data_IF_187874956151
#
_entry.id   IF_187874956151
#
_cell.length_a   1.000
_cell.length_b   1.000
_cell.length_c   1.000
_cell.angle_alpha   90.00
_cell.angle_beta   90.00
_cell.angle_gamma   90.00
#
_symmetry.space_group_name_H-M   'P 1'
#
loop_
_entity.id
_entity.type
_entity.pdbx_description
1 polymer ?
#
# COMPACT_ATOMS: atom_id res chain seq x y z
N UNK A 1 81.98 27.40 -5.99
CA UNK A 1 80.90 26.89 -6.72
C UNK A 1 80.22 25.43 -6.01
N UNK A 2 80.81 25.12 -4.93
CA UNK A 2 80.22 23.87 -4.37
C UNK A 2 79.02 24.08 -3.22
N UNK A 3 79.40 25.60 -1.79
CA UNK A 3 78.51 26.21 -1.38
C UNK A 3 77.26 26.59 -1.94
N UNK A 4 77.00 26.91 -3.27
CA UNK A 4 75.95 27.68 -4.02
C UNK A 4 74.71 26.62 -3.93
N UNK A 5 75.62 25.28 -4.75
CA UNK A 5 74.87 24.00 -4.76
C UNK A 5 74.05 23.29 -3.94
N UNK A 6 74.55 23.88 -2.31
CA UNK A 6 73.86 23.01 -1.15
C UNK A 6 72.96 23.43 -0.84
N UNK A 7 73.09 25.22 -0.70
CA UNK A 7 71.66 26.21 -0.27
C UNK A 7 70.62 26.10 -1.53
N UNK A 8 70.63 25.86 -2.60
CA UNK A 8 69.98 25.62 -3.98
C UNK A 8 68.96 24.24 -3.48
N UNK A 9 69.45 23.31 -3.38
CA UNK A 9 69.06 22.08 -2.64
C UNK A 9 68.42 21.56 -1.85
N UNK A 10 68.78 22.79 -0.29
CA UNK A 10 68.32 22.33 0.94
C UNK A 10 66.66 23.41 0.12
N UNK A 11 66.71 24.82 -0.12
CA UNK A 11 65.48 25.09 -0.70
C UNK A 11 64.74 24.14 -1.82
N UNK A 12 64.97 23.80 -2.63
CA UNK A 12 64.50 22.60 -3.32
C UNK A 12 63.76 21.58 -2.39
N UNK A 13 64.32 20.74 -1.39
CA UNK A 13 64.20 19.85 -0.50
C UNK A 13 63.12 20.23 0.07
N UNK A 14 62.95 21.32 0.63
CA UNK A 14 62.32 22.08 1.80
C UNK A 14 60.75 22.45 0.96
N UNK A 15 61.10 22.94 -0.31
CA UNK A 15 59.78 22.74 -1.21
C UNK A 15 59.45 21.90 -1.74
N UNK A 16 60.15 20.95 -1.84
CA UNK A 16 59.47 19.31 -2.34
C UNK A 16 58.43 19.28 -1.14
N UNK A 17 59.10 19.15 0.51
CA UNK A 17 58.84 18.72 1.55
C UNK A 17 57.29 19.63 1.71
N UNK A 18 57.33 21.00 1.72
CA UNK A 18 55.88 21.34 2.07
C UNK A 18 55.07 20.84 0.56
N UNK A 19 55.23 20.78 -0.93
CA UNK A 19 54.34 20.61 -1.25
C UNK A 19 53.83 19.36 -1.57
N UNK A 20 54.85 18.38 -1.15
CA UNK A 20 54.54 16.92 -0.39
C UNK A 20 52.98 16.66 0.55
N UNK A 21 53.75 17.35 1.67
CA UNK A 21 53.16 17.28 2.78
C UNK A 21 51.53 18.24 2.90
N UNK A 22 50.83 19.48 2.00
CA UNK A 22 50.14 19.87 1.50
C UNK A 22 49.74 19.26 0.25
N UNK A 23 50.10 18.78 -0.75
CA UNK A 23 48.93 17.30 -1.31
C UNK A 23 48.51 15.98 -0.24
N UNK A 24 49.73 15.89 0.72
CA UNK A 24 49.17 14.31 1.41
C UNK A 24 47.76 14.94 1.89
N UNK A 25 47.80 16.51 3.23
CA UNK A 25 47.21 17.07 3.86
C UNK A 25 45.64 16.80 2.73
N UNK A 26 45.58 17.35 2.05
CA UNK A 26 44.40 17.34 0.71
C UNK A 26 43.50 16.02 0.41
N UNK A 27 44.93 15.29 0.38
CA UNK A 27 44.58 13.54 0.39
C UNK A 27 43.77 12.85 1.73
N UNK A 28 44.27 13.76 2.41
CA UNK A 28 43.61 12.72 3.88
C UNK A 28 42.41 13.39 3.65
N UNK A 29 42.05 15.18 4.21
CA UNK A 29 40.89 15.90 3.80
C UNK A 29 39.82 14.92 3.35
N UNK A 30 40.14 14.73 1.62
CA UNK A 30 39.36 14.56 0.75
C UNK A 30 38.82 12.83 1.44
N UNK A 31 40.04 12.21 1.49
CA UNK A 31 39.35 10.58 2.31
C UNK A 31 38.66 10.97 3.43
N UNK A 32 38.54 11.73 4.47
CA UNK A 32 37.57 11.66 5.23
C UNK A 32 36.09 12.11 4.54
N UNK A 33 36.43 13.29 4.25
CA UNK A 33 34.78 13.71 3.38
C UNK A 33 34.04 13.07 2.58
N UNK A 34 35.16 11.86 1.83
CA UNK A 34 34.81 10.36 1.15
C UNK A 34 33.75 9.64 2.21
N UNK A 35 34.70 9.24 3.44
CA UNK A 35 34.37 8.27 4.13
C UNK A 35 33.05 9.00 4.64
N UNK A 36 32.73 9.72 5.35
CA UNK A 36 31.40 10.76 6.06
C UNK A 36 30.59 10.66 5.71
N UNK A 37 30.45 11.00 3.30
CA UNK A 37 29.65 11.19 2.53
C UNK A 37 29.14 9.49 2.29
N UNK A 38 30.17 8.57 2.30
CA UNK A 38 29.67 7.04 2.23
C UNK A 38 28.99 6.72 3.57
N UNK A 39 29.30 6.88 4.61
CA UNK A 39 28.37 6.62 5.90
C UNK A 39 26.85 7.57 5.80
N UNK A 40 26.61 8.43 5.61
CA UNK A 40 25.46 8.95 5.37
C UNK A 40 24.59 8.39 4.40
N UNK A 41 25.12 8.35 3.14
CA UNK A 41 24.44 7.74 2.00
C UNK A 41 24.31 6.14 2.57
N UNK A 42 24.54 5.61 3.17
CA UNK A 42 24.41 4.08 3.82
C UNK A 42 23.29 3.99 4.92
N UNK A 43 23.14 5.54 5.25
CA UNK A 43 22.43 5.67 6.89
C UNK A 43 21.09 6.01 5.77
N UNK A 44 20.97 6.58 4.84
CA UNK A 44 20.07 7.51 4.20
C UNK A 44 19.45 5.89 3.84
N UNK A 45 19.95 5.25 2.81
CA UNK A 45 19.93 4.19 2.09
C UNK A 45 19.12 2.86 3.17
N UNK A 46 19.80 2.95 3.91
CA UNK A 46 18.97 1.60 5.13
C UNK A 46 17.70 2.37 5.59
N UNK A 47 17.56 3.70 6.15
CA UNK A 47 16.55 4.15 6.43
C UNK A 47 15.11 4.11 5.23
N UNK A 48 15.35 4.67 4.38
CA UNK A 48 14.82 4.53 3.05
C UNK A 48 14.25 2.94 2.99
N UNK A 49 15.12 1.80 2.78
CA UNK A 49 14.96 0.97 2.95
C UNK A 49 13.80 -0.45 3.81
N UNK A 50 14.35 0.77 5.15
CA UNK A 50 13.15 0.07 6.27
C UNK A 50 11.98 0.43 5.79
N UNK A 51 11.70 2.08 5.93
CA UNK A 51 10.66 2.37 5.08
C UNK A 51 10.08 2.25 4.35
N UNK A 52 10.32 1.49 2.99
CA UNK A 52 10.03 0.95 1.97
C UNK A 52 9.59 -0.55 2.44
N UNK A 53 10.38 -1.12 3.06
CA UNK A 53 9.70 -3.07 3.42
C UNK A 53 8.68 -2.76 4.30
N UNK A 54 8.52 -1.62 5.50
CA UNK A 54 7.06 -1.85 6.09
C UNK A 54 5.74 -1.13 5.03
N UNK A 55 6.26 0.00 4.23
CA UNK A 55 4.88 0.07 3.62
C UNK A 55 4.49 -1.22 2.47
N UNK A 56 5.26 -2.16 1.73
CA UNK A 56 5.61 -2.98 1.15
C UNK A 56 4.71 -4.35 2.08
N UNK A 57 5.08 -4.47 3.10
CA UNK A 57 4.92 -5.57 4.15
C UNK A 57 2.72 -5.08 4.52
N UNK A 58 2.77 -3.66 4.56
CA UNK A 58 1.37 -3.07 5.09
C UNK A 58 0.47 -3.42 3.61
N UNK A 59 1.32 -2.84 2.52
CA UNK A 59 0.32 -3.11 0.98
C UNK A 59 -0.41 -4.46 0.65
N UNK A 60 1.28 -5.55 0.96
CA UNK A 60 1.02 -7.02 1.36
C UNK A 60 -0.28 -7.80 2.17
N UNK A 61 -0.25 -7.19 3.52
CA UNK A 61 -1.42 -7.55 4.05
C UNK A 61 -2.66 -6.85 3.99
N UNK A 62 -2.85 -5.56 3.47
CA UNK A 62 -4.32 -5.14 2.72
C UNK A 62 -4.44 -5.72 1.25
N UNK A 63 -3.82 -6.46 0.91
CA UNK A 63 -4.41 -7.22 -0.50
C UNK A 63 -5.07 -8.51 0.04
N UNK A 64 -4.06 -9.09 0.74
CA UNK A 64 -4.73 -9.96 1.08
C UNK A 64 -6.05 -10.04 1.61
N UNK A 65 -6.13 -8.89 2.71
CA UNK A 65 -7.72 -8.98 3.11
C UNK A 65 -8.69 -8.53 1.97
N UNK A 66 -7.83 -7.25 1.15
CA UNK A 66 -8.87 -7.05 -0.33
C UNK A 66 -9.40 -8.50 -0.85
N UNK A 67 -8.32 -9.36 -0.97
CA UNK A 67 -9.01 -10.60 -1.73
C UNK A 67 -10.21 -11.18 -1.11
N UNK A 68 -9.96 -11.91 0.39
CA UNK A 68 -10.83 -11.69 1.42
C UNK A 68 -12.42 -11.15 1.32
N UNK A 69 -12.17 -10.01 0.93
CA UNK A 69 -13.60 -9.09 0.77
C UNK A 69 -13.67 -9.25 -0.20
N UNK A 70 -13.25 -9.71 -1.61
CA UNK A 70 -13.58 -10.03 -2.77
C UNK A 70 -14.53 -11.22 -3.57
N UNK A 71 -13.79 -12.44 -2.19
CA UNK A 71 -14.25 -13.61 -2.11
C UNK A 71 -15.32 -13.86 -1.19
N UNK A 72 -15.84 -12.84 0.11
CA UNK A 72 -17.06 -12.69 -0.11
C UNK A 72 -18.11 -12.43 -0.70
N UNK A 73 -17.59 -10.74 -1.25
CA UNK A 73 -18.68 -10.23 -1.95
C UNK A 73 -19.22 -11.58 -3.29
N UNK A 74 -18.13 -12.44 -3.76
CA UNK A 74 -18.78 -13.02 -4.74
C UNK A 74 -19.58 -14.23 -4.34
N UNK A 75 -19.61 -14.75 -2.78
CA UNK A 75 -20.06 -15.79 -2.19
C UNK A 75 -21.26 -14.96 -1.64
N UNK A 76 -21.60 -13.67 -1.42
CA UNK A 76 -22.61 -12.52 -1.39
C UNK A 76 -23.73 -13.18 -2.33
N UNK A 77 -23.61 -13.08 -3.57
CA UNK A 77 -24.12 -13.25 -4.48
C UNK A 77 -24.47 -14.63 -5.33
N UNK A 78 -23.65 -15.51 -5.22
CA UNK A 78 -23.63 -17.27 -5.63
C UNK A 78 -24.46 -18.10 -4.55
N UNK A 79 -24.53 -17.25 -3.44
CA UNK A 79 -24.93 -18.88 -2.43
C UNK A 79 -26.58 -18.17 -1.51
N UNK A 80 -27.29 -19.18 -2.04
CA UNK A 80 -28.81 -18.96 -1.08
C UNK A 80 -28.74 -18.76 -0.07
N UNK A 81 -29.17 -17.40 0.43
CA UNK A 81 -29.27 -16.89 1.58
C UNK A 81 -30.60 -16.60 1.95
N UNK A 82 -31.10 -16.71 3.49
CA UNK A 82 -32.42 -15.93 3.99
C UNK A 82 -32.25 -14.49 3.75
N UNK A 83 -33.23 -13.32 3.53
CA UNK A 83 -32.96 -11.97 3.88
C UNK A 83 -32.15 -11.56 4.68
N UNK A 84 -32.26 -12.01 6.45
CA UNK A 84 -31.38 -11.55 7.31
C UNK A 84 -30.29 -12.38 7.63
N UNK A 85 -29.53 -13.10 6.88
CA UNK A 85 -28.21 -13.60 6.51
C UNK A 85 -27.44 -12.78 5.71
N UNK A 86 -28.29 -12.04 4.60
CA UNK A 86 -27.78 -12.17 3.35
C UNK A 86 -27.14 -9.93 3.58
N UNK A 87 -28.24 -9.67 4.91
CA UNK A 87 -28.27 -8.50 5.29
C UNK A 87 -26.99 -8.20 6.70
N UNK A 88 -27.05 -9.19 7.33
CA UNK A 88 -25.75 -9.55 8.17
C UNK A 88 -24.79 -9.97 7.38
N UNK A 89 -24.68 -10.34 6.31
CA UNK A 89 -23.47 -10.67 5.23
C UNK A 89 -22.71 -9.27 4.68
N UNK A 90 -23.79 -8.91 4.35
CA UNK A 90 -23.67 -7.30 3.59
C UNK A 90 -22.84 -6.59 5.02
N UNK A 91 -23.14 -6.40 5.99
CA UNK A 91 -23.02 -5.74 7.00
C UNK A 91 -21.11 -5.59 7.62
N UNK A 92 -21.13 -7.28 7.31
CA UNK A 92 -19.78 -8.05 7.80
C UNK A 92 -18.46 -7.59 6.48
N UNK A 93 -18.85 -7.38 5.52
CA UNK A 93 -18.59 -7.29 4.18
C UNK A 93 -17.76 -5.62 4.35
N UNK A 94 -19.29 -5.00 4.56
CA UNK A 94 -18.55 -3.37 4.95
C UNK A 94 -18.21 -3.05 6.11
N UNK A 95 -18.02 -3.50 7.30
CA UNK A 95 -17.11 -3.47 8.37
C UNK A 95 -15.57 -3.86 8.19
N UNK A 96 -15.35 -4.71 7.09
CA UNK A 96 -14.26 -5.02 7.15
C UNK A 96 -13.36 -4.26 5.84
N UNK A 97 -14.10 -3.51 5.06
CA UNK A 97 -13.26 -2.87 4.13
C UNK A 97 -13.18 -1.08 4.62
N UNK A 98 -14.58 -1.20 5.95
CA UNK A 98 -14.16 0.73 6.32
C UNK A 98 -13.14 0.43 7.44
N UNK A 99 -12.98 -1.00 8.61
CA UNK A 99 -12.39 -1.02 9.23
C UNK A 99 -10.51 -0.82 8.81
N UNK A 100 -10.28 -1.40 7.39
CA UNK A 100 -9.17 -1.21 6.34
C UNK A 100 -8.99 0.25 5.82
N UNK A 101 -9.99 1.08 6.01
CA UNK A 101 -10.11 2.40 5.58
C UNK A 101 -9.78 3.54 6.11
N UNK A 102 -10.31 3.17 7.59
CA UNK A 102 -10.04 3.63 8.98
C UNK A 102 -8.71 3.85 9.75
N UNK A 103 -7.69 2.12 9.08
CA UNK A 103 -6.52 2.13 9.59
C UNK A 103 -5.77 2.70 8.66
N UNK A 104 -5.81 3.35 7.18
CA UNK A 104 -4.68 3.75 6.23
C UNK A 104 -4.96 5.19 6.52
N UNK A 105 -6.06 5.73 6.96
CA UNK A 105 -6.55 6.95 7.28
C UNK A 105 -5.96 7.47 8.84
N UNK A 106 -5.38 6.49 9.48
CA UNK A 106 -5.14 6.53 10.86
C UNK A 106 -3.57 6.63 10.76
N UNK A 107 -3.30 5.65 10.22
CA UNK A 107 -1.83 5.20 9.84
C UNK A 107 -0.77 5.99 9.47
N UNK A 108 -0.65 6.97 8.43
CA UNK A 108 0.17 7.86 7.46
C UNK A 108 -0.27 9.22 7.37
N UNK A 109 0.87 9.99 7.69
CA UNK A 109 0.34 11.83 7.51
C UNK A 109 0.56 11.67 5.83
N UNK A 110 1.26 10.61 5.29
CA UNK A 110 1.63 10.74 4.46
C UNK A 110 0.40 9.77 3.26
N UNK A 111 -0.85 9.89 3.05
CA UNK A 111 -1.52 8.57 2.58
C UNK A 111 -1.44 8.07 0.88
N UNK A 112 -0.28 8.82 0.05
CA UNK A 112 0.04 9.00 -1.30
C UNK A 112 0.60 7.47 -1.21
N UNK A 113 0.96 6.65 -0.41
CA UNK A 113 1.39 5.09 -0.67
C UNK A 113 0.38 4.19 -1.06
N UNK A 114 -0.94 4.39 -0.59
CA UNK A 114 -2.22 3.93 -0.74
C UNK A 114 -3.38 4.12 -1.69
N UNK A 115 -2.91 5.67 -2.00
CA UNK A 115 -4.05 6.04 -3.01
C UNK A 115 -4.84 4.64 -3.61
N UNK A 116 -4.92 3.84 -4.24
CA UNK A 116 -5.09 2.98 -5.05
C UNK A 116 -6.18 2.11 -3.68
N UNK A 117 -6.06 2.06 -2.57
CA UNK A 117 -7.35 1.42 -1.95
C UNK A 117 -7.81 2.07 -1.64
N UNK A 118 -7.89 3.41 -1.60
CA UNK A 118 -8.73 4.60 -1.63
C UNK A 118 -9.42 4.58 -3.15
N UNK A 119 -9.28 4.55 -3.79
CA UNK A 119 -10.40 4.38 -5.19
C UNK A 119 -11.09 2.43 -5.11
N UNK A 120 -10.51 1.67 -4.50
CA UNK A 120 -10.48 0.36 -4.26
C UNK A 120 -12.13 0.34 -3.35
N UNK A 121 -11.60 0.99 -1.91
CA UNK A 121 -12.45 1.34 -1.13
C UNK A 121 -14.24 1.59 -1.54
N UNK A 122 -14.00 2.86 -2.57
CA UNK A 122 -15.20 3.78 -2.97
C UNK A 122 -16.20 2.38 -3.82
N UNK A 123 -15.13 2.15 -4.70
CA UNK A 123 -15.87 1.00 -5.70
C UNK A 123 -16.43 -0.06 -4.81
N UNK A 124 -16.15 -0.66 -4.12
CA UNK A 124 -16.46 -1.46 -3.00
C UNK A 124 -18.04 -0.89 -2.12
N UNK A 125 -17.83 0.07 -1.92
CA UNK A 125 -19.07 0.93 -1.48
C UNK A 125 -20.62 1.34 -2.89
N UNK A 126 -19.97 1.35 -3.71
CA UNK A 126 -20.92 1.69 -4.51
C UNK A 126 -21.24 0.21 -5.08
N UNK A 127 -20.40 -0.65 -5.26
CA UNK A 127 -20.93 -2.24 -5.48
C UNK A 127 -21.95 -2.72 -4.39
N UNK A 128 -21.81 -2.67 -3.20
CA UNK A 128 -22.58 -2.86 -1.92
C UNK A 128 -23.84 -1.82 -1.88
N UNK A 129 -23.67 -0.62 -2.52
CA UNK A 129 -25.31 0.25 -2.66
C UNK A 129 -25.76 -0.33 -3.95
N UNK A 130 -25.71 -0.83 -4.95
CA UNK A 130 -26.25 -1.50 -5.99
C UNK A 130 -26.44 -2.98 -5.69
N UNK A 131 -26.26 -3.59 -4.77
CA UNK A 131 -26.21 -4.77 -4.42
C UNK A 131 -27.43 -4.92 -3.39
N UNK A 132 -27.51 -4.06 -2.45
CA UNK A 132 -28.56 -3.90 -1.75
C UNK A 132 -29.86 -3.30 -2.20
N UNK A 133 -30.12 -2.79 -3.26
CA UNK A 133 -31.24 -2.46 -4.19
C UNK A 133 -31.41 -3.98 -5.62
N UNK A 134 -30.10 -4.01 -5.77
CA UNK A 134 -30.63 -5.56 -6.47
C UNK A 134 -31.13 -6.66 -5.94
N UNK A 135 -30.87 -7.12 -4.57
CA UNK A 135 -31.58 -7.89 -3.58
C UNK A 135 -32.88 -7.41 -3.20
N UNK A 136 -32.97 -5.88 -3.10
CA UNK A 136 -34.15 -5.57 -2.63
C UNK A 136 -35.66 -5.87 -3.97
N UNK A 137 -35.06 -5.28 -4.99
CA UNK A 137 -36.08 -5.84 -6.30
C UNK A 137 -36.11 -7.17 -6.82
N UNK A 138 -35.04 -7.71 -6.71
CA UNK A 138 -34.99 -9.58 -6.72
C UNK A 138 -36.27 -10.02 -5.78
N UNK A 139 -35.95 -9.51 -4.10
CA UNK A 139 -37.34 -10.29 -3.62
C UNK A 139 -38.31 -9.93 -3.48
N UNK A 140 -39.13 -8.44 -4.43
CA UNK A 140 -40.37 -8.01 -4.78
C UNK A 140 -40.95 -9.03 -6.08
N UNK A 141 -39.22 -9.31 -6.77
CA UNK A 141 -39.98 -10.42 -7.63
C UNK A 141 -40.15 -11.81 -7.32
N UNK A 142 -39.76 -12.34 -6.58
CA UNK A 142 -39.56 -13.54 -6.21
C UNK A 142 -41.05 -13.49 -5.69
N UNK A 143 -41.39 -12.58 -4.58
CA UNK A 143 -42.94 -12.44 -3.95
C UNK A 143 -43.93 -12.33 -4.90
N UNK A 144 -43.53 -11.45 -6.12
CA UNK A 144 -44.54 -11.96 -7.24
C UNK A 144 -44.72 -13.25 -7.61
N UNK A 145 -43.63 -13.26 -8.23
CA UNK A 145 -43.93 -14.83 -9.14
C UNK A 145 -44.41 -15.75 -8.13
N UNK A 146 -44.09 -15.71 -6.93
CA UNK A 146 -45.01 -17.06 -5.82
C UNK A 146 -46.43 -16.56 -5.71
N UNK A 147 -47.04 -15.46 -5.79
CA UNK A 147 -48.68 -15.20 -5.80
C UNK A 147 -49.34 -15.76 -7.40
N UNK A 148 -48.08 -15.70 -8.06
CA UNK A 148 -48.79 -15.86 -9.65
C UNK A 148 -49.22 -17.42 -9.68
N UNK A 149 -47.84 -18.16 -9.10
CA UNK A 149 -47.66 -19.43 -9.05
C UNK A 149 -49.06 -20.34 -8.32
N UNK A 150 -49.26 -19.07 -7.18
CA UNK A 150 -50.97 -19.63 -6.12
C UNK A 150 -51.87 -19.54 -6.75
N UNK A 151 -51.78 -18.44 -7.72
CA UNK A 151 -53.01 -18.18 -8.09
C UNK A 151 -53.82 -19.02 -9.67
N UNK A 152 -52.33 -19.23 -10.45
CA UNK A 152 -52.97 -20.68 -11.15
C UNK A 152 -52.69 -21.92 -10.83
N UNK A 153 -52.37 -22.15 -9.17
CA UNK A 153 -53.02 -23.42 -8.38
C UNK A 153 -53.78 -23.43 -8.00
N UNK A 154 -54.73 -22.39 -7.78
CA UNK A 154 -55.82 -22.03 -7.74
C UNK A 154 -57.20 -22.19 -8.26
N UNK A 155 -56.55 -21.80 -9.75
CA UNK A 155 -57.57 -21.84 -11.03
C UNK A 155 -57.96 -23.28 -11.66
N UNK A 156 -56.03 -23.72 -11.28
CA UNK A 156 -56.55 -25.12 -11.93
C UNK A 156 -57.09 -26.33 -11.05
N UNK A 157 -57.01 -26.20 -9.49
CA UNK A 157 -57.88 -27.10 -8.66
C UNK A 157 -59.63 -26.58 -8.87
N UNK A 158 -59.79 -25.22 -8.95
CA UNK A 158 -61.68 -25.36 -9.63
C UNK A 158 -61.67 -25.71 -10.71
N UNK A 159 -61.00 -26.24 -11.51
CA UNK A 159 -61.63 -26.58 -12.64
C UNK A 159 -61.59 -28.21 -12.80
N UNK A 160 -61.17 -28.93 -11.88
CA UNK A 160 -62.18 -30.06 -11.14
C UNK A 160 -62.87 -30.17 -10.27
#
# INVERSE_FOLDING_TARGET
>A
MTEKNKKERRQAMSSFIFIFSFTLLLFVLFAICTLKTAERGISLLDEKKVRYDDIFRKQAGYNYRMDEIFKDMNNLYTQKRTDNEQAQYQMIIARKWQGMQDEIRQADADTTSYVLYNVLFNQLQSTQDVSATFFDEKRDLDYIMEQIQRAQDIKKNKKR
#
